data_IF_454493474536
#
_entry.id   IF_454493474536
#
_cell.length_a   1.000
_cell.length_b   1.000
_cell.length_c   1.000
_cell.angle_alpha   90.00
_cell.angle_beta   90.00
_cell.angle_gamma   90.00
#
_symmetry.space_group_name_H-M   'P 1'
#
loop_
_entity.id
_entity.type
_entity.pdbx_description
1 polymer ?
#
# COMPACT_ATOMS: atom_id res chain seq x y z
N UNK A 1 -29.57 -0.24 25.60
CA UNK A 1 -29.61 -0.48 23.70
C UNK A 1 -29.44 0.98 22.66
N UNK A 2 -28.96 2.29 23.73
CA UNK A 2 -28.85 3.29 22.99
C UNK A 2 -27.61 3.97 22.66
N UNK A 3 -26.57 3.00 23.73
CA UNK A 3 -25.04 3.14 23.75
C UNK A 3 -24.29 2.68 22.68
N UNK A 4 -24.74 1.46 22.44
CA UNK A 4 -23.79 0.70 21.85
C UNK A 4 -23.73 1.03 19.90
N UNK A 5 -24.90 1.65 19.70
CA UNK A 5 -25.00 2.18 17.91
C UNK A 5 -24.42 3.00 18.19
N UNK A 6 -24.08 4.41 19.11
CA UNK A 6 -23.39 5.72 18.63
C UNK A 6 -21.80 5.24 18.81
N UNK A 7 -21.23 4.13 19.43
CA UNK A 7 -19.83 3.29 19.22
C UNK A 7 -19.46 3.12 17.76
N UNK A 8 -20.42 2.38 17.38
CA UNK A 8 -20.31 1.83 15.63
C UNK A 8 -20.08 2.60 14.64
N UNK A 9 -20.87 3.37 14.79
CA UNK A 9 -21.04 4.53 13.74
C UNK A 9 -19.63 5.88 14.09
N UNK A 10 -19.22 5.95 14.97
CA UNK A 10 -18.05 6.16 14.95
C UNK A 10 -16.97 5.68 14.32
N UNK A 11 -16.98 4.47 14.67
CA UNK A 11 -15.64 3.74 14.27
C UNK A 11 -15.96 3.49 12.90
N UNK A 12 -17.02 3.15 12.06
CA UNK A 12 -16.99 3.37 11.16
C UNK A 12 -16.72 4.46 10.25
N UNK A 13 -16.97 6.14 10.78
CA UNK A 13 -16.30 7.09 10.78
C UNK A 13 -15.16 7.10 10.83
N UNK A 14 -14.47 6.72 11.54
CA UNK A 14 -13.38 6.88 11.61
C UNK A 14 -12.31 5.72 10.52
N UNK A 15 -12.77 4.64 10.80
CA UNK A 15 -12.75 3.91 9.21
C UNK A 15 -12.56 4.55 7.84
N UNK A 16 -14.05 5.11 7.65
CA UNK A 16 -13.95 5.61 6.35
C UNK A 16 -13.38 7.22 5.88
N UNK A 17 -12.66 8.10 7.39
CA UNK A 17 -11.77 9.52 7.31
C UNK A 17 -10.32 8.28 7.04
N UNK A 18 -10.24 7.65 7.69
CA UNK A 18 -8.69 7.05 7.54
C UNK A 18 -8.32 6.51 6.09
N UNK A 19 -9.42 5.87 5.43
CA UNK A 19 -9.44 5.38 4.16
C UNK A 19 -9.04 6.41 3.06
N UNK A 20 -9.81 7.22 3.84
CA UNK A 20 -10.06 9.03 2.74
C UNK A 20 -8.88 9.99 2.63
N UNK A 21 -7.97 9.48 4.19
CA UNK A 21 -6.62 10.37 4.27
C UNK A 21 -5.31 9.63 3.92
N UNK A 22 -5.91 7.82 3.53
CA UNK A 22 -4.57 7.20 2.87
C UNK A 22 -4.29 7.74 1.32
N UNK A 23 -6.05 7.50 0.82
CA UNK A 23 -6.49 7.82 -0.87
C UNK A 23 -6.11 9.73 -0.57
N UNK A 24 -5.96 10.79 -0.06
CA UNK A 24 -5.66 11.76 -0.42
C UNK A 24 -4.28 12.10 -0.19
N UNK A 25 -3.14 11.25 0.81
CA UNK A 25 -1.65 10.86 0.88
C UNK A 25 -1.64 10.65 -0.37
N UNK A 26 -2.25 9.44 -1.13
CA UNK A 26 -1.83 8.62 -2.00
C UNK A 26 -1.98 9.78 -3.83
N UNK A 27 -3.19 10.81 -3.48
CA UNK A 27 -3.35 11.54 -4.58
C UNK A 27 -2.60 12.83 -4.40
N UNK A 28 -2.00 13.07 -2.81
CA UNK A 28 -1.51 14.47 -3.30
C UNK A 28 0.63 13.56 -3.76
N UNK A 29 0.53 12.52 -3.90
CA UNK A 29 1.91 12.01 -3.77
C UNK A 29 1.44 11.97 -5.48
N UNK A 30 0.57 11.67 -6.48
CA UNK A 30 0.42 11.63 -7.41
C UNK A 30 0.79 13.14 -7.95
N UNK A 31 -0.53 14.00 -7.06
CA UNK A 31 0.16 15.77 -7.98
C UNK A 31 1.55 15.93 -7.39
N UNK A 32 1.79 15.99 -6.77
CA UNK A 32 3.40 16.48 -6.32
C UNK A 32 4.19 15.86 -7.43
N UNK A 33 4.07 14.67 -7.62
CA UNK A 33 4.90 14.38 -8.86
C UNK A 33 4.44 14.12 -10.05
N UNK A 34 3.51 14.79 -10.20
CA UNK A 34 3.24 15.79 -11.90
C UNK A 34 2.81 14.89 -12.75
N UNK A 35 1.84 13.43 -12.05
CA UNK A 35 1.02 12.61 -12.52
C UNK A 35 -0.31 13.35 -12.97
N UNK A 36 -0.81 14.33 -12.28
CA UNK A 36 -1.91 15.78 -12.73
C UNK A 36 -1.66 16.44 -12.93
N UNK A 37 -0.90 16.88 -14.40
CA UNK A 37 -0.77 18.14 -15.22
C UNK A 37 0.35 18.78 -14.67
N UNK A 38 1.31 18.80 -15.37
CA UNK A 38 1.79 19.19 -16.75
C UNK A 38 2.62 19.58 -18.12
N UNK A 39 2.12 19.51 -19.13
CA UNK A 39 2.00 19.82 -20.19
C UNK A 39 3.32 20.93 -20.48
N UNK A 40 4.42 20.32 -20.21
CA UNK A 40 5.98 20.91 -20.63
C UNK A 40 7.15 20.21 -19.53
N UNK A 41 7.09 18.52 -19.81
CA UNK A 41 8.19 17.89 -19.38
C UNK A 41 8.79 17.94 -20.57
N UNK A 42 10.32 18.21 -20.58
CA UNK A 42 11.74 17.78 -21.28
C UNK A 42 11.42 16.57 -21.62
N UNK A 43 12.24 16.45 -22.84
CA UNK A 43 11.92 14.69 -23.24
C UNK A 43 12.84 13.95 -22.04
N UNK A 44 13.42 14.36 -21.25
CA UNK A 44 13.54 13.51 -20.12
C UNK A 44 13.16 13.34 -18.88
N UNK A 45 12.28 14.08 -18.67
CA UNK A 45 11.52 14.09 -17.68
C UNK A 45 10.60 12.89 -18.06
N UNK A 46 9.96 12.63 -19.48
CA UNK A 46 9.19 11.75 -19.94
C UNK A 46 9.79 10.66 -20.06
N UNK A 47 10.97 10.18 -20.06
CA UNK A 47 11.66 8.71 -20.26
C UNK A 47 11.36 8.17 -18.60
N UNK A 48 12.14 9.59 -17.81
CA UNK A 48 11.60 8.89 -16.61
C UNK A 48 10.73 8.87 -15.86
N UNK A 49 9.71 9.27 -16.31
CA UNK A 49 8.03 8.78 -15.70
C UNK A 49 7.90 7.49 -16.55
N UNK A 50 8.03 7.78 -17.87
CA UNK A 50 8.12 6.01 -18.38
C UNK A 50 8.60 4.60 -17.67
N UNK A 51 9.69 4.92 -17.32
CA UNK A 51 10.75 3.92 -16.51
C UNK A 51 10.05 4.20 -15.02
N UNK A 52 9.31 5.06 -14.47
CA UNK A 52 9.18 4.85 -12.81
C UNK A 52 6.93 3.92 -13.52
N UNK A 53 6.38 4.32 -14.59
CA UNK A 53 5.06 3.15 -14.65
C UNK A 53 5.75 2.29 -14.86
N UNK A 54 6.71 1.62 -15.26
CA UNK A 54 6.87 0.41 -15.58
C UNK A 54 7.22 -0.49 -14.49
N UNK A 55 7.82 0.13 -13.57
CA UNK A 55 8.45 -0.47 -12.24
C UNK A 55 7.16 -0.55 -11.22
N UNK A 56 6.42 0.50 -11.38
CA UNK A 56 4.84 0.27 -10.33
C UNK A 56 4.15 -0.88 -10.77
N UNK A 57 4.42 -0.75 -12.23
CA UNK A 57 3.51 -1.75 -12.64
C UNK A 57 3.91 -3.46 -12.46
N UNK A 58 4.99 -3.47 -12.55
CA UNK A 58 5.72 -4.58 -12.70
C UNK A 58 5.38 -5.10 -11.21
N UNK A 59 5.47 -4.07 -10.18
CA UNK A 59 5.32 -4.26 -8.06
C UNK A 59 3.98 -4.35 -8.24
N UNK A 60 2.72 -4.41 -8.82
CA UNK A 60 1.40 -4.75 -9.39
C UNK A 60 1.04 -5.49 -9.36
N UNK A 61 2.02 -6.16 -10.89
CA UNK A 61 1.25 -7.89 -11.43
C UNK A 61 2.44 -8.51 -10.47
N UNK A 62 3.82 -8.58 -9.30
CA UNK A 62 4.58 -9.49 -8.86
C UNK A 62 4.51 -9.17 -7.28
N UNK A 63 3.68 -8.37 -6.59
CA UNK A 63 3.42 -7.74 -5.10
C UNK A 63 3.74 -9.22 -4.24
N UNK A 64 2.88 -10.27 -4.76
CA UNK A 64 2.79 -11.46 -4.03
C UNK A 64 4.10 -12.17 -4.04
N UNK A 65 5.23 -12.17 -5.05
CA UNK A 65 6.03 -12.47 -4.80
C UNK A 65 7.21 -12.03 -4.15
N UNK A 66 8.60 -12.69 -4.09
CA UNK A 66 9.77 -11.84 -3.66
C UNK A 66 10.29 -11.10 -4.40
N UNK A 67 10.26 -9.73 -4.60
CA UNK A 67 10.81 -8.96 -5.14
C UNK A 67 12.10 -8.85 -4.82
N UNK A 68 13.12 -8.27 -5.69
CA UNK A 68 14.18 -8.12 -5.31
C UNK A 68 15.02 -6.56 -5.95
N UNK A 69 15.90 -6.12 -5.07
CA UNK A 69 16.52 -4.55 -5.89
C UNK A 69 16.45 -4.36 -6.81
N UNK A 70 17.12 -5.50 -7.25
CA UNK A 70 18.74 -6.13 -8.68
C UNK A 70 17.17 -6.14 -9.94
N UNK A 71 16.11 -7.08 -9.44
CA UNK A 71 14.75 -7.53 -11.16
C UNK A 71 14.67 -5.74 -11.09
N UNK A 72 13.73 -5.05 -9.99
CA UNK A 72 13.35 -3.56 -10.23
C UNK A 72 14.26 -2.93 -10.92
N UNK A 73 15.33 -2.68 -10.60
CA UNK A 73 16.59 -1.93 -11.03
C UNK A 73 16.45 -2.32 -12.35
N UNK A 74 16.31 -4.03 -13.18
CA UNK A 74 16.50 -4.32 -14.32
C UNK A 74 15.66 -3.59 -15.28
N UNK A 75 14.45 -3.73 -14.39
CA UNK A 75 12.94 -2.85 -15.46
C UNK A 75 13.44 -1.77 -15.82
N UNK A 76 14.23 -1.09 -14.85
CA UNK A 76 14.31 -0.01 -15.29
C UNK A 76 15.66 0.77 -16.23
N UNK A 77 16.46 -0.34 -16.45
CA UNK A 77 18.07 -0.39 -16.95
C UNK A 77 18.60 0.54 -16.25
N UNK A 78 18.42 0.12 -14.76
CA UNK A 78 19.23 1.13 -13.94
C UNK A 78 20.49 0.05 -12.74
N UNK A 79 21.58 0.59 -12.70
CA UNK A 79 22.16 -0.12 -11.54
C UNK A 79 21.35 -0.02 -10.05
N UNK A 80 21.53 -1.10 -9.33
CA UNK A 80 20.37 -1.10 -7.93
C UNK A 80 20.86 0.14 -6.91
N UNK A 81 21.71 0.84 -7.29
CA UNK A 81 22.45 2.18 -6.33
C UNK A 81 21.48 3.12 -7.09
N UNK A 82 21.68 3.33 -8.28
CA UNK A 82 21.03 4.18 -9.02
C UNK A 82 18.90 4.00 -8.79
N UNK A 83 19.14 3.28 -9.41
CA UNK A 83 17.36 2.77 -8.96
C UNK A 83 16.77 2.90 -7.32
N UNK A 84 17.71 2.67 -6.73
CA UNK A 84 17.14 3.26 -4.97
C UNK A 84 16.54 4.59 -5.11
N UNK A 85 18.20 5.25 -5.29
CA UNK A 85 18.24 6.72 -5.22
C UNK A 85 17.03 7.44 -6.02
N UNK A 86 16.58 6.97 -7.32
CA UNK A 86 15.45 7.54 -8.46
C UNK A 86 14.29 7.12 -8.04
N UNK A 87 13.77 5.65 -7.70
CA UNK A 87 12.68 5.29 -6.17
C UNK A 87 12.36 6.27 -5.54
N UNK A 88 13.04 6.74 -4.80
CA UNK A 88 12.91 7.62 -3.33
C UNK A 88 12.59 8.91 -3.83
N UNK A 89 13.32 9.33 -4.77
CA UNK A 89 13.55 10.70 -5.24
C UNK A 89 11.86 10.66 -5.92
N UNK A 90 11.16 9.83 -6.63
CA UNK A 90 10.00 10.37 -7.34
C UNK A 90 9.18 9.66 -6.33
N UNK A 91 8.95 8.57 -5.82
CA UNK A 91 7.60 8.10 -5.08
C UNK A 91 8.16 8.53 -3.60
N UNK A 92 8.69 9.38 -3.17
CA UNK A 92 9.14 9.54 -1.60
C UNK A 92 9.52 9.17 -0.53
N UNK A 93 9.74 7.33 -0.65
CA UNK A 93 10.06 6.86 0.01
C UNK A 93 10.78 5.25 -0.71
N UNK A 94 11.72 4.56 0.07
CA UNK A 94 12.08 3.54 -0.44
C UNK A 94 10.96 2.25 -1.09
N UNK A 95 11.93 1.68 -2.21
CA UNK A 95 11.03 0.56 -2.80
C UNK A 95 10.37 -0.62 -2.23
N UNK A 96 11.19 -0.86 -0.66
CA UNK A 96 10.74 -1.79 -0.17
C UNK A 96 9.75 -1.75 0.78
N UNK A 97 9.53 0.07 1.60
CA UNK A 97 8.43 0.81 1.84
C UNK A 97 7.20 0.77 1.08
N UNK A 98 7.13 1.11 -0.30
CA UNK A 98 6.19 1.07 -1.14
C UNK A 98 5.28 0.00 -1.44
N UNK A 99 5.88 -1.57 -1.32
CA UNK A 99 5.93 -2.69 -1.64
C UNK A 99 5.01 -3.53 -0.64
N UNK A 100 5.98 -3.07 1.36
CA UNK A 100 4.83 -3.49 2.24
C UNK A 100 3.76 -2.33 2.57
N UNK A 101 3.56 -1.38 2.29
CA UNK A 101 2.66 -0.20 1.82
C UNK A 101 1.18 -0.98 1.13
N UNK A 102 1.70 -1.35 -0.09
CA UNK A 102 0.80 -1.52 -1.53
C UNK A 102 0.58 -2.54 -0.88
N UNK A 103 1.15 -4.24 -0.45
CA UNK A 103 0.70 -5.35 0.20
C UNK A 103 -0.34 -5.15 1.55
N UNK A 104 -0.08 -4.11 2.00
CA UNK A 104 -0.96 -3.95 3.55
C UNK A 104 -2.16 -3.59 3.06
N UNK A 105 -2.36 -2.63 1.84
CA UNK A 105 -3.59 -2.43 1.70
C UNK A 105 -3.87 -3.14 0.66
N UNK A 106 -3.53 -3.92 0.02
CA UNK A 106 -4.29 -5.32 -0.59
C UNK A 106 -5.04 -6.11 0.36
N UNK A 107 -4.00 -6.34 1.78
CA UNK A 107 -4.69 -7.26 2.91
C UNK A 107 -5.82 -6.44 3.36
N UNK A 108 -5.38 -5.38 3.81
CA UNK A 108 -6.67 -4.76 4.55
C UNK A 108 -7.87 -4.67 3.70
N UNK A 109 -7.87 -4.38 2.42
CA UNK A 109 -9.22 -4.84 1.51
C UNK A 109 -9.80 -5.92 1.71
N UNK A 110 -8.42 -6.78 2.04
CA UNK A 110 -9.37 -8.51 1.69
C UNK A 110 -10.04 -9.13 2.64
N UNK A 111 -9.21 -8.03 4.39
CA UNK A 111 -9.98 -8.21 5.33
C UNK A 111 -11.28 -7.60 5.56
N UNK A 112 -11.88 -6.55 5.19
CA UNK A 112 -12.91 -5.56 5.31
C UNK A 112 -13.50 -6.27 4.23
N UNK A 113 -13.58 -7.04 3.36
CA UNK A 113 -14.72 -7.72 2.15
C UNK A 113 -14.85 -9.19 2.28
N UNK A 114 -13.58 -9.84 2.88
CA UNK A 114 -13.96 -11.31 3.24
C UNK A 114 -14.10 -11.92 4.34
N UNK A 115 -14.21 -13.07 4.89
CA UNK A 115 -14.21 -13.05 6.19
C UNK A 115 -13.01 -14.83 6.43
N UNK A 116 -11.86 -14.48 5.11
CA UNK A 116 -10.92 -15.35 5.24
C UNK A 116 -10.24 -14.67 6.75
N UNK A 117 -9.27 -15.98 7.52
CA UNK A 117 -8.40 -15.87 8.19
C UNK A 117 -7.04 -14.75 7.95
N UNK A 118 -6.59 -14.30 8.94
CA UNK A 118 -5.44 -12.82 9.02
C UNK A 118 -4.42 -13.46 8.62
N UNK A 119 -4.07 -14.72 8.82
CA UNK A 119 -2.97 -15.65 8.37
C UNK A 119 -3.00 -15.68 6.71
N UNK A 120 -4.32 -16.00 6.55
CA UNK A 120 -4.17 -15.71 4.68
C UNK A 120 -4.43 -14.96 4.19
N UNK A 121 -5.32 -13.95 4.53
CA UNK A 121 -5.11 -12.67 3.87
C UNK A 121 -3.53 -12.03 3.97
N UNK A 122 -2.78 -12.44 4.84
CA UNK A 122 -1.30 -11.81 4.71
C UNK A 122 -0.67 -12.87 3.93
N UNK A 123 -0.68 -13.79 3.72
CA UNK A 123 -0.10 -14.53 2.73
C UNK A 123 -0.21 -14.38 1.53
N UNK A 124 -1.96 -14.53 1.34
CA UNK A 124 -1.96 -14.38 -0.11
C UNK A 124 -1.67 -12.86 -0.99
N UNK A 125 -1.11 -11.80 0.28
CA UNK A 125 -0.71 -10.55 -0.10
C UNK A 125 0.41 -10.29 -0.17
N UNK A 126 1.27 -11.46 0.07
CA UNK A 126 2.93 -11.43 0.22
C UNK A 126 3.50 -11.31 1.24
N UNK A 127 2.84 -11.59 2.40
CA UNK A 127 3.32 -11.36 3.61
C UNK A 127 3.79 -13.13 4.33
N UNK A 128 5.07 -14.12 4.20
CA UNK A 128 5.57 -14.94 4.64
C UNK A 128 5.67 -14.38 6.04
N UNK A 129 5.74 -13.63 6.71
CA UNK A 129 6.09 -13.62 8.29
C UNK A 129 5.26 -12.82 9.03
N UNK A 130 4.21 -13.86 9.71
CA UNK A 130 3.05 -13.15 10.20
C UNK A 130 2.97 -12.29 11.65
N UNK A 131 4.32 -12.44 12.18
CA UNK A 131 4.84 -11.42 13.36
C UNK A 131 5.13 -10.07 12.90
N UNK A 132 6.07 -10.20 11.61
CA UNK A 132 5.98 -8.71 10.48
C UNK A 132 4.50 -8.21 10.06
N UNK A 133 4.08 -8.96 9.55
CA UNK A 133 2.95 -8.14 8.92
C UNK A 133 2.05 -7.88 10.37
N UNK A 134 1.38 -8.69 11.48
CA UNK A 134 1.10 -7.46 12.25
C UNK A 134 1.55 -6.40 12.92
N UNK A 135 3.04 -6.36 12.96
CA UNK A 135 3.50 -4.89 12.95
C UNK A 135 3.36 -3.80 12.09
N UNK A 136 4.19 -4.25 11.00
CA UNK A 136 3.65 -2.85 9.60
C UNK A 136 2.16 -2.95 9.45
N UNK A 137 1.22 -4.02 9.85
CA UNK A 137 -0.21 -3.48 9.59
C UNK A 137 -0.61 -2.73 10.89
N UNK A 138 -0.40 -2.50 12.04
CA UNK A 138 -0.69 -1.64 13.15
C UNK A 138 0.01 -0.48 13.21
N UNK A 139 1.73 -0.60 12.92
CA UNK A 139 2.09 1.04 12.36
C UNK A 139 1.42 1.43 11.56
N UNK A 140 0.60 0.90 10.12
CA UNK A 140 -0.23 1.83 8.61
C UNK A 140 -1.59 1.87 9.56
N UNK A 141 -1.96 0.74 9.68
CA UNK A 141 -3.76 1.60 10.67
C UNK A 141 -4.26 1.60 11.87
N UNK A 142 -2.62 1.75 12.83
CA UNK A 142 -3.07 2.21 14.24
C UNK A 142 -4.04 0.92 15.06
N UNK A 143 -4.03 -0.12 14.52
CA UNK A 143 -4.90 -0.95 14.88
C UNK A 143 -4.41 -2.54 14.36
N UNK A 144 -4.69 -3.39 15.03
CA UNK A 144 -4.38 -5.54 14.56
C UNK A 144 -5.56 -5.48 13.64
N UNK A 145 -4.93 -6.19 12.32
CA UNK A 145 -5.57 -6.58 11.61
C UNK A 145 -7.12 -7.21 11.77
N UNK A 146 -7.18 -7.92 13.62
CA UNK A 146 -8.40 -8.64 13.85
C UNK A 146 -9.34 -7.37 13.96
N UNK A 147 -8.64 -6.05 15.05
CA UNK A 147 -9.59 -4.84 15.50
C UNK A 147 -9.86 -4.76 13.99
N UNK A 148 -9.32 -4.49 12.72
CA UNK A 148 -9.53 -3.54 11.55
C UNK A 148 -10.87 -4.90 10.87
N UNK A 149 -10.91 -5.68 11.01
CA UNK A 149 -11.95 -6.43 10.68
C UNK A 149 -13.12 -6.55 11.12
N UNK A 150 -12.78 -6.50 12.91
CA UNK A 150 -14.26 -6.04 13.35
C UNK A 150 -14.75 -4.51 13.24
N UNK A 151 -14.20 -3.99 12.84
CA UNK A 151 -14.26 -2.50 12.88
C UNK A 151 -14.93 -2.59 11.44
N UNK A 152 -14.63 -3.29 9.96
CA UNK A 152 -15.50 -3.38 9.23
C UNK A 152 -16.63 -4.16 9.02
N UNK A 153 -16.76 -4.52 10.37
CA UNK A 153 -18.42 -5.20 10.15
C UNK A 153 -17.99 -6.77 10.07
N UNK A 154 -17.18 -7.15 10.07
CA UNK A 154 -17.20 -9.39 9.58
C UNK A 154 -16.29 -9.27 11.15
N UNK A 155 -16.90 -9.93 12.10
CA UNK A 155 -16.26 -11.16 13.17
C UNK A 155 -15.97 -12.06 12.26
N UNK A 156 -15.01 -12.96 13.43
CA UNK A 156 -14.31 -13.62 13.47
C UNK A 156 -14.93 -14.80 13.64
N UNK A 157 -15.15 -15.62 12.25
CA UNK A 157 -15.28 -17.13 12.60
C UNK A 157 -14.34 -17.80 13.52
N UNK A 158 -14.93 -18.28 14.57
CA UNK A 158 -14.24 -19.51 15.52
C UNK A 158 -13.86 -20.57 14.08
#
# INVERSE_FOLDING_TARGET
>A
GCQEAGGEVRRREGIELFMKEQLFRFFRLLYQYGYVVKNESSASDSELERKLKAVLGFIQEHYTETLTIEELAEVCHFSQAHFMSFFKRFVGMTCVEYINHYRLSRAAAALAQSDQPVMEAALENGFHNISYFNKLFRKEFGMTPKEYRRAAGKPEKH
#
